data_IF_049080627529
#
_entry.id   IF_049080627529
#
_cell.length_a   1.000
_cell.length_b   1.000
_cell.length_c   1.000
_cell.angle_alpha   90.00
_cell.angle_beta   90.00
_cell.angle_gamma   90.00
#
_symmetry.space_group_name_H-M   'P 1'
#
loop_
_entity.id
_entity.type
_entity.pdbx_description
1 polymer ?
#
# COMPACT_ATOMS: atom_id res chain seq x y z
N UNK A 1 31.01 -53.22 20.01
CA UNK A 1 29.66 -53.84 20.26
C UNK A 1 28.96 -52.50 19.93
N UNK A 2 28.37 -53.09 19.11
CA UNK A 2 26.90 -52.27 18.53
C UNK A 2 25.87 -52.51 19.31
N UNK A 3 25.00 -52.18 19.59
CA UNK A 3 23.70 -52.19 20.42
C UNK A 3 22.65 -51.59 19.10
N UNK A 4 21.46 -52.41 19.00
CA UNK A 4 20.31 -52.61 17.78
C UNK A 4 19.69 -52.01 18.42
N UNK A 5 19.07 -50.75 17.21
CA UNK A 5 18.25 -49.99 17.84
C UNK A 5 17.14 -50.61 17.08
N UNK A 6 16.20 -51.12 17.94
CA UNK A 6 15.00 -52.26 17.32
C UNK A 6 13.59 -51.13 16.24
N UNK A 7 13.59 -51.36 15.56
CA UNK A 7 12.06 -50.45 14.78
C UNK A 7 11.07 -50.74 14.97
N UNK A 8 10.87 -49.86 15.69
CA UNK A 8 9.32 -49.70 16.11
C UNK A 8 8.67 -50.02 15.08
N UNK A 9 7.45 -50.57 14.83
CA UNK A 9 6.35 -50.60 13.66
C UNK A 9 5.26 -49.89 14.15
N UNK A 10 4.97 -49.03 13.20
CA UNK A 10 3.45 -47.96 13.23
C UNK A 10 2.25 -48.73 14.32
N UNK A 11 2.43 -50.12 13.69
CA UNK A 11 1.25 -50.60 14.84
C UNK A 11 1.28 -50.73 16.37
N UNK A 12 2.42 -50.90 16.89
CA UNK A 12 3.05 -50.66 18.41
C UNK A 12 3.04 -50.20 18.74
N UNK A 13 2.81 -48.65 18.25
CA UNK A 13 2.28 -47.11 18.73
C UNK A 13 1.22 -46.92 18.92
N UNK A 14 0.22 -47.41 18.00
CA UNK A 14 -1.48 -47.66 18.36
C UNK A 14 -2.05 -48.76 19.33
N UNK A 15 -1.36 -49.36 19.94
CA UNK A 15 -2.22 -50.30 20.82
C UNK A 15 -1.39 -49.70 22.39
N UNK A 16 -0.52 -48.40 22.70
CA UNK A 16 -0.16 -48.84 23.84
C UNK A 16 -0.34 -47.26 24.20
N UNK A 17 -1.22 -46.28 23.86
CA UNK A 17 -2.02 -44.93 23.85
C UNK A 17 -3.27 -45.55 24.26
N UNK A 18 -4.31 -45.97 25.38
CA UNK A 18 -5.25 -45.45 25.32
C UNK A 18 -5.95 -44.45 24.51
N UNK A 19 -6.07 -44.37 23.18
CA UNK A 19 -7.07 -43.35 22.29
C UNK A 19 -8.17 -43.88 22.74
N UNK A 20 -8.82 -43.29 23.73
CA UNK A 20 -10.18 -42.79 23.69
C UNK A 20 -10.14 -42.91 22.40
N UNK A 21 -10.53 -42.51 21.23
CA UNK A 21 -11.64 -42.13 20.34
C UNK A 21 -12.65 -41.48 21.12
N UNK A 22 -12.38 -40.43 21.60
CA UNK A 22 -12.99 -39.47 21.81
C UNK A 22 -13.92 -39.71 20.57
N UNK A 23 -15.16 -40.20 20.57
CA UNK A 23 -16.08 -39.38 19.31
C UNK A 23 -16.90 -38.12 19.88
N UNK A 24 -15.82 -37.72 19.34
CA UNK A 24 -16.32 -36.05 19.61
C UNK A 24 -17.49 -36.11 18.42
N UNK A 25 -18.68 -36.13 20.15
CA UNK A 25 -19.85 -36.23 19.60
C UNK A 25 -19.77 -34.77 18.63
N UNK A 26 -20.85 -34.88 17.60
CA UNK A 26 -20.70 -33.40 16.39
C UNK A 26 -20.90 -32.29 17.24
N UNK A 27 -19.77 -31.30 17.60
CA UNK A 27 -20.31 -30.37 18.58
C UNK A 27 -20.57 -28.98 17.57
N UNK A 28 -21.40 -28.88 17.63
CA UNK A 28 -22.38 -27.34 17.21
C UNK A 28 -21.02 -26.50 18.02
N UNK A 29 -20.83 -25.92 16.69
CA UNK A 29 -20.06 -24.93 16.97
C UNK A 29 -20.51 -23.44 15.87
N UNK A 30 -20.25 -22.39 16.91
CA UNK A 30 -20.90 -21.29 16.32
C UNK A 30 -20.01 -20.24 16.07
N UNK A 31 -20.24 -19.53 15.22
CA UNK A 31 -19.13 -18.99 14.28
C UNK A 31 -18.98 -17.03 14.14
N UNK A 32 -18.44 -16.20 14.32
CA UNK A 32 -18.39 -14.46 13.73
C UNK A 32 -17.93 -14.46 12.64
N UNK A 33 -18.64 -14.06 11.64
CA UNK A 33 -18.48 -13.37 10.69
C UNK A 33 -18.59 -11.97 10.54
N UNK A 34 -17.72 -11.47 10.07
CA UNK A 34 -17.97 -9.65 9.93
C UNK A 34 -17.66 -9.52 8.59
N UNK A 35 -18.88 -8.77 7.76
CA UNK A 35 -18.90 -8.65 6.53
C UNK A 35 -17.62 -7.54 5.85
N UNK A 36 -16.50 -7.81 5.33
CA UNK A 36 -15.42 -6.99 4.84
C UNK A 36 -14.86 -7.91 3.74
N UNK A 37 -14.95 -6.78 2.27
CA UNK A 37 -14.61 -7.14 1.12
C UNK A 37 -12.99 -7.08 1.15
N UNK A 38 -12.24 -7.92 0.73
CA UNK A 38 -12.67 -9.29 -0.30
C UNK A 38 -12.73 -10.83 0.54
N UNK A 39 -12.43 -10.60 1.84
CA UNK A 39 -12.54 -11.37 3.12
C UNK A 39 -13.83 -12.55 3.14
N UNK A 40 -14.88 -11.55 3.75
CA UNK A 40 -16.55 -12.31 3.72
C UNK A 40 -17.10 -11.21 3.08
N UNK A 41 -17.99 -11.64 1.62
CA UNK A 41 -18.81 -10.56 1.19
C UNK A 41 -20.44 -11.09 1.58
N UNK A 42 -21.38 -10.50 2.01
CA UNK A 42 -22.78 -10.86 2.44
C UNK A 42 -23.35 -10.60 1.46
N UNK A 43 -24.05 -11.35 0.96
CA UNK A 43 -25.24 -11.13 -0.66
C UNK A 43 -26.25 -12.18 0.50
N UNK A 44 -27.63 -11.07 -0.05
CA UNK A 44 -29.16 -11.67 0.27
C UNK A 44 -29.35 -12.43 -1.08
N UNK A 45 -29.88 -13.60 -1.41
CA UNK A 45 -30.50 -14.89 -2.36
C UNK A 45 -31.71 -15.12 -1.73
N UNK A 46 -32.73 -14.42 -2.20
CA UNK A 46 -34.24 -14.80 -1.96
C UNK A 46 -34.26 -14.78 -0.97
N UNK A 47 -34.10 -13.95 0.31
CA UNK A 47 -34.35 -13.64 1.32
C UNK A 47 -33.67 -14.63 2.24
N UNK A 48 -32.41 -15.22 1.59
CA UNK A 48 -31.63 -15.98 2.91
C UNK A 48 -30.55 -14.87 2.67
N UNK A 49 -29.49 -15.23 3.97
CA UNK A 49 -28.39 -14.45 3.75
C UNK A 49 -27.58 -15.18 4.06
N UNK A 50 -26.55 -15.21 2.40
CA UNK A 50 -25.20 -16.30 2.09
C UNK A 50 -24.01 -15.18 2.33
N UNK A 51 -22.88 -15.73 2.96
CA UNK A 51 -21.72 -14.70 3.02
C UNK A 51 -20.54 -15.82 2.10
N UNK A 52 -20.05 -15.04 0.99
CA UNK A 52 -18.82 -15.40 -0.05
C UNK A 52 -17.61 -14.90 0.68
N UNK A 53 -16.35 -14.69 0.13
CA UNK A 53 -15.12 -14.28 0.24
C UNK A 53 -13.84 -15.44 0.29
N UNK A 54 -13.11 -14.82 0.55
CA UNK A 54 -11.43 -15.60 0.87
C UNK A 54 -11.59 -16.89 2.05
N UNK A 55 -12.05 -15.75 2.80
CA UNK A 55 -11.72 -16.00 4.34
C UNK A 55 -12.89 -16.94 5.09
N UNK A 56 -14.00 -16.32 4.35
CA UNK A 56 -15.37 -17.40 4.72
C UNK A 56 -14.89 -19.05 3.96
N UNK A 57 -14.87 -19.22 2.96
CA UNK A 57 -14.66 -20.03 2.45
C UNK A 57 -13.21 -20.79 3.03
N UNK A 58 -12.48 -20.20 3.27
CA UNK A 58 -10.74 -21.60 4.12
C UNK A 58 -11.61 -22.05 4.94
N UNK A 59 -12.57 -21.03 5.84
CA UNK A 59 -12.96 -21.69 6.99
C UNK A 59 -14.12 -22.38 7.39
N UNK A 60 -15.20 -21.90 6.56
CA UNK A 60 -16.24 -22.58 6.34
C UNK A 60 -16.41 -23.60 5.51
N UNK A 61 -15.70 -23.78 4.41
CA UNK A 61 -16.24 -24.79 3.26
C UNK A 61 -15.01 -25.67 3.33
N UNK A 62 -13.95 -25.16 3.80
CA UNK A 62 -12.28 -26.45 4.54
C UNK A 62 -12.06 -26.76 5.42
N UNK A 63 -11.41 -25.70 6.35
CA UNK A 63 -11.20 -25.98 7.65
C UNK A 63 -12.05 -26.71 8.75
N UNK A 64 -13.73 -26.42 9.12
CA UNK A 64 -14.55 -26.93 9.84
C UNK A 64 -14.53 -28.25 9.37
N UNK A 65 -15.20 -28.27 7.92
CA UNK A 65 -15.39 -29.69 7.69
C UNK A 65 -14.24 -30.55 7.67
N UNK A 66 -12.83 -30.40 7.94
CA UNK A 66 -11.52 -31.25 8.21
C UNK A 66 -11.51 -31.53 9.38
N UNK A 67 -11.87 -30.61 10.28
CA UNK A 67 -11.70 -30.55 11.71
C UNK A 67 -13.61 -31.33 12.16
N UNK A 68 -13.92 -31.65 11.28
CA UNK A 68 -15.26 -32.62 11.87
C UNK A 68 -16.24 -31.74 12.91
N UNK A 69 -16.31 -30.19 12.48
CA UNK A 69 -17.07 -29.62 13.16
C UNK A 69 -18.47 -29.03 12.37
N UNK A 70 -19.56 -29.21 13.23
CA UNK A 70 -20.83 -28.64 12.58
C UNK A 70 -21.34 -27.17 12.96
N UNK A 71 -21.47 -26.34 11.87
CA UNK A 71 -21.47 -24.99 12.25
C UNK A 71 -23.17 -24.61 12.03
N UNK A 72 -23.39 -24.16 13.85
CA UNK A 72 -24.93 -24.23 13.44
C UNK A 72 -25.46 -22.52 13.46
N UNK A 73 -24.15 -21.73 13.32
CA UNK A 73 -24.94 -20.02 13.76
C UNK A 73 -23.81 -19.41 13.10
N UNK A 74 -23.98 -18.21 12.13
CA UNK A 74 -22.79 -17.29 11.50
C UNK A 74 -23.67 -15.96 11.69
N UNK A 75 -22.98 -15.09 12.57
CA UNK A 75 -23.56 -14.14 13.33
C UNK A 75 -23.05 -12.40 12.79
N UNK A 76 -23.22 -12.65 11.32
CA UNK A 76 -22.80 -11.58 10.99
C UNK A 76 -23.58 -10.59 10.67
N UNK A 77 -24.91 -9.74 11.31
CA UNK A 77 -26.06 -9.18 11.37
C UNK A 77 -26.21 -8.78 12.47
N UNK A 78 -26.51 -9.66 13.25
CA UNK A 78 -26.42 -9.26 14.60
C UNK A 78 -25.67 -8.77 15.62
N UNK A 79 -23.96 -8.33 14.91
CA UNK A 79 -23.14 -7.45 15.70
C UNK A 79 -23.67 -6.19 15.72
N UNK A 80 -24.55 -5.97 16.96
CA UNK A 80 -24.90 -4.63 17.15
C UNK A 80 -24.36 -3.85 18.37
N UNK A 81 -23.41 -2.54 17.83
CA UNK A 81 -22.60 -1.83 18.19
C UNK A 81 -22.28 -0.85 17.81
N UNK A 82 -20.97 0.13 18.64
CA UNK A 82 -20.47 0.78 17.56
C UNK A 82 -19.18 0.32 17.71
N UNK A 83 -18.56 -0.37 16.66
CA UNK A 83 -17.40 -0.92 16.47
C UNK A 83 -17.60 -2.72 16.32
N UNK A 84 -18.37 -2.95 15.40
CA UNK A 84 -18.37 -4.42 15.06
C UNK A 84 -17.30 -5.73 15.06
N UNK A 85 -16.16 -5.21 15.19
CA UNK A 85 -14.94 -6.00 15.55
C UNK A 85 -15.24 -6.04 17.35
N UNK A 86 -15.40 -5.52 17.79
CA UNK A 86 -15.63 -5.38 19.07
C UNK A 86 -16.70 -6.23 19.99
N UNK A 87 -17.56 -5.78 18.94
CA UNK A 87 -19.01 -6.73 19.00
C UNK A 87 -18.52 -8.54 19.22
N UNK A 88 -17.80 -8.86 17.70
CA UNK A 88 -17.61 -10.27 18.00
C UNK A 88 -16.33 -11.04 18.97
N UNK A 89 -15.71 -9.74 19.20
CA UNK A 89 -14.72 -10.32 20.64
C UNK A 89 -15.44 -10.13 21.63
N UNK A 90 -16.35 -9.36 22.09
CA UNK A 90 -17.34 -9.47 23.10
C UNK A 90 -18.18 -10.66 23.29
N UNK A 91 -18.59 -11.30 21.94
CA UNK A 91 -19.11 -12.18 22.19
C UNK A 91 -18.52 -13.50 22.49
N UNK A 92 -17.35 -13.44 22.24
CA UNK A 92 -16.53 -14.46 22.32
C UNK A 92 -15.70 -14.75 23.67
N UNK A 93 -15.66 -13.37 24.38
CA UNK A 93 -15.15 -13.31 25.96
C UNK A 93 -16.74 -14.17 26.96
N UNK A 94 -18.15 -13.89 25.87
CA UNK A 94 -19.21 -14.25 26.87
C UNK A 94 -19.58 -15.32 26.18
N UNK A 95 -18.56 -15.88 25.52
CA UNK A 95 -18.98 -17.57 25.33
C UNK A 95 -20.27 -17.50 24.50
N UNK A 96 -21.05 -16.68 23.82
CA UNK A 96 -22.04 -17.05 23.01
C UNK A 96 -21.33 -17.19 21.36
N UNK A 97 -20.02 -16.92 21.28
CA UNK A 97 -19.24 -17.19 19.91
C UNK A 97 -18.57 -18.54 20.42
N UNK A 98 -17.97 -19.58 19.66
CA UNK A 98 -16.75 -20.45 20.01
C UNK A 98 -15.70 -19.75 18.81
N UNK A 99 -15.36 -19.51 17.88
CA UNK A 99 -14.81 -18.64 17.34
C UNK A 99 -14.96 -17.40 16.15
N UNK A 100 -13.90 -16.73 15.55
CA UNK A 100 -14.58 -16.11 14.52
C UNK A 100 -13.84 -16.00 13.52
N UNK A 101 -13.98 -16.00 11.95
CA UNK A 101 -13.73 -16.07 11.09
C UNK A 101 -12.78 -14.15 10.84
N UNK A 102 -13.00 -13.64 11.23
CA UNK A 102 -12.88 -12.26 10.88
C UNK A 102 -11.49 -10.97 11.41
N UNK A 103 -11.05 -10.96 10.45
CA UNK A 103 -9.53 -10.52 10.36
C UNK A 103 -9.62 -9.18 11.45
N UNK A 104 -8.76 -9.95 12.71
CA UNK A 104 -8.31 -8.83 13.84
C UNK A 104 -6.75 -8.87 13.70
N UNK A 105 -6.88 -7.41 14.23
CA UNK A 105 -4.93 -6.90 14.31
C UNK A 105 -4.54 -7.35 15.90
N UNK A 106 -3.95 -8.34 16.10
CA UNK A 106 -2.95 -9.14 17.25
C UNK A 106 -2.69 -7.59 18.10
N UNK A 107 -3.21 -7.43 18.67
CA UNK A 107 -2.28 -6.44 19.93
C UNK A 107 -2.38 -7.01 20.86
N UNK A 108 -1.05 -6.98 22.05
CA UNK A 108 -0.69 -7.03 23.35
C UNK A 108 -1.91 -6.82 24.37
N UNK A 109 -2.90 -6.10 24.29
CA UNK A 109 -4.00 -6.38 24.96
C UNK A 109 -4.75 -7.37 24.96
N UNK A 110 -5.12 -7.90 23.73
CA UNK A 110 -5.96 -8.89 22.68
C UNK A 110 -5.25 -9.96 23.53
N UNK A 111 -3.97 -10.31 23.03
CA UNK A 111 -3.11 -11.35 23.50
C UNK A 111 -3.23 -12.07 24.59
N UNK A 112 -4.18 -11.66 25.67
CA UNK A 112 -4.26 -12.26 26.76
C UNK A 112 -5.65 -12.75 26.89
N UNK A 113 -6.33 -12.02 26.11
CA UNK A 113 -8.36 -12.48 26.34
C UNK A 113 -8.45 -13.76 25.19
N UNK A 114 -7.66 -14.05 24.78
CA UNK A 114 -7.64 -15.19 24.00
C UNK A 114 -6.60 -15.96 23.30
N UNK A 115 -6.80 -17.37 23.24
CA UNK A 115 -5.56 -18.23 22.49
C UNK A 115 -5.61 -18.04 20.95
N UNK A 116 -4.38 -17.33 20.71
CA UNK A 116 -4.58 -17.31 19.09
C UNK A 116 -3.90 -18.30 18.17
N UNK A 117 -4.37 -18.44 17.05
CA UNK A 117 -4.18 -19.10 15.91
C UNK A 117 -3.79 -18.57 14.70
N UNK A 118 -2.35 -18.05 14.69
CA UNK A 118 -2.03 -17.62 13.28
C UNK A 118 -2.07 -17.81 12.35
N UNK A 119 -2.83 -17.77 10.98
CA UNK A 119 -2.12 -18.75 9.39
C UNK A 119 -1.46 -17.55 8.89
N UNK A 120 -0.36 -18.44 8.78
CA UNK A 120 0.34 -17.44 7.81
C UNK A 120 -0.23 -17.00 6.32
N UNK A 121 -1.12 -16.89 6.14
CA UNK A 121 -1.98 -16.46 5.01
C UNK A 121 -1.91 -15.22 3.98
N UNK A 122 -1.72 -13.85 4.71
CA UNK A 122 -1.58 -12.84 4.67
C UNK A 122 -0.52 -11.89 5.69
N UNK A 123 0.72 -11.19 5.27
CA UNK A 123 1.08 -9.99 6.07
C UNK A 123 0.63 -8.74 5.93
N UNK A 124 -0.46 -8.84 7.23
CA UNK A 124 -0.87 -7.06 7.28
C UNK A 124 -0.24 -6.63 7.76
N UNK A 125 0.30 -5.44 6.18
CA UNK A 125 1.75 -4.41 7.11
C UNK A 125 0.29 -3.26 6.92
N UNK A 126 0.60 -2.04 8.02
CA UNK A 126 0.20 -0.86 7.55
C UNK A 126 0.88 0.07 6.84
N UNK A 127 -0.19 -0.10 5.51
CA UNK A 127 -0.21 0.72 4.25
C UNK A 127 -0.71 2.37 4.47
N UNK A 128 -0.51 3.44 4.01
CA UNK A 128 -0.45 4.50 3.88
C UNK A 128 -1.27 4.92 2.13
N UNK A 129 -2.46 4.78 1.91
CA UNK A 129 -2.62 5.13 0.70
C UNK A 129 -2.84 6.82 0.66
N UNK A 130 -2.38 7.37 -0.29
CA UNK A 130 -2.16 8.42 -0.87
C UNK A 130 -2.28 8.81 -2.10
N UNK A 131 -3.92 9.15 -2.55
CA UNK A 131 -4.76 9.86 -4.06
C UNK A 131 -3.16 10.21 -4.75
N UNK A 132 -2.48 9.09 -5.82
CA UNK A 132 -2.27 9.62 -7.03
C UNK A 132 -2.91 10.85 -7.50
N UNK A 133 -1.90 11.93 -7.49
CA UNK A 133 -2.27 13.15 -8.20
C UNK A 133 -2.32 12.94 -9.82
N UNK A 134 -3.48 13.09 -10.12
CA UNK A 134 -3.93 13.03 -11.72
C UNK A 134 -3.00 13.42 -12.40
N UNK A 135 -2.32 12.46 -13.24
CA UNK A 135 -1.82 13.19 -14.64
C UNK A 135 -1.85 14.72 -14.88
N UNK A 136 -1.16 15.10 -14.59
CA UNK A 136 -0.95 16.88 -14.98
C UNK A 136 -0.51 16.97 -15.90
N UNK A 137 -1.41 16.61 -17.05
CA UNK A 137 -1.20 17.20 -18.64
C UNK A 137 -0.96 18.60 -18.25
N UNK A 138 -1.13 19.69 -17.37
CA UNK A 138 -0.54 20.60 -17.62
C UNK A 138 1.43 20.92 -17.26
N UNK A 139 1.67 20.89 -19.05
CA UNK A 139 3.02 21.39 -19.02
C UNK A 139 3.27 22.95 -18.50
N UNK A 140 3.87 22.50 -17.12
CA UNK A 140 4.49 23.90 -16.78
C UNK A 140 5.18 24.35 -17.45
N UNK A 141 5.81 25.50 -17.79
CA UNK A 141 6.78 26.30 -18.57
C UNK A 141 8.36 25.84 -18.24
N UNK A 142 8.45 25.38 -17.07
CA UNK A 142 9.99 24.59 -16.59
C UNK A 142 9.93 23.06 -17.46
N UNK A 143 8.69 22.68 -18.02
CA UNK A 143 9.07 21.46 -18.77
C UNK A 143 9.85 21.75 -20.31
N UNK A 144 9.79 22.98 -21.04
CA UNK A 144 10.61 23.01 -21.84
C UNK A 144 12.30 23.56 -21.82
N UNK A 145 12.55 23.51 -20.49
CA UNK A 145 13.86 23.84 -20.01
C UNK A 145 14.57 22.22 -19.30
N UNK A 146 13.72 21.58 -19.24
CA UNK A 146 14.01 20.16 -18.38
C UNK A 146 15.30 19.59 -19.28
N UNK A 147 14.28 19.39 -20.73
CA UNK A 147 15.20 18.45 -21.84
C UNK A 147 16.63 18.69 -21.39
N UNK A 148 17.26 19.76 -20.87
CA UNK A 148 19.09 19.97 -20.74
C UNK A 148 18.40 20.44 -19.16
N UNK A 149 20.05 19.87 -18.78
CA UNK A 149 20.72 20.62 -17.74
C UNK A 149 20.87 21.83 -17.45
N UNK A 150 20.82 22.34 -16.27
CA UNK A 150 21.44 23.89 -16.11
C UNK A 150 22.73 23.93 -16.61
N UNK A 151 23.60 23.04 -16.59
CA UNK A 151 25.41 23.04 -17.29
C UNK A 151 24.92 22.66 -18.44
N UNK A 152 23.98 21.99 -19.37
CA UNK A 152 24.20 21.98 -21.08
C UNK A 152 23.50 22.87 -21.44
N UNK A 153 22.71 24.13 -20.34
CA UNK A 153 21.78 25.70 -20.95
C UNK A 153 23.55 26.56 -20.81
N UNK A 154 24.72 26.48 -19.52
CA UNK A 154 25.39 26.91 -20.01
C UNK A 154 25.90 26.64 -20.78
N UNK A 155 26.38 25.46 -21.22
CA UNK A 155 27.71 25.05 -22.62
C UNK A 155 26.42 25.68 -23.85
N UNK A 156 25.46 25.51 -24.08
CA UNK A 156 25.03 26.47 -25.02
C UNK A 156 24.73 27.97 -25.62
N UNK A 157 24.71 28.71 -23.82
CA UNK A 157 25.10 29.55 -23.90
C UNK A 157 26.35 30.36 -24.02
N UNK A 158 27.37 29.59 -23.81
CA UNK A 158 28.86 30.12 -23.95
C UNK A 158 29.71 30.03 -25.46
N UNK A 159 28.62 28.62 -25.67
CA UNK A 159 28.67 28.66 -27.65
C UNK A 159 28.30 29.49 -28.38
N UNK A 160 26.90 30.34 -28.24
CA UNK A 160 26.20 31.26 -28.67
C UNK A 160 27.29 32.76 -28.39
N UNK A 161 27.95 32.56 -27.40
CA UNK A 161 28.54 33.62 -27.09
C UNK A 161 29.79 34.28 -28.04
N UNK A 162 30.62 33.17 -28.12
CA UNK A 162 31.68 32.56 -28.47
C UNK A 162 31.42 32.33 -30.11
N UNK A 163 30.22 32.36 -30.97
CA UNK A 163 29.82 32.36 -32.39
C UNK A 163 29.43 33.71 -32.30
N UNK A 164 28.79 34.86 -31.72
CA UNK A 164 28.60 35.83 -31.81
C UNK A 164 29.79 36.63 -31.85
N UNK A 165 30.85 36.64 -31.00
CA UNK A 165 31.95 37.31 -30.91
C UNK A 165 32.92 36.55 -32.20
N UNK A 166 32.68 35.57 -32.42
CA UNK A 166 33.84 35.60 -33.85
C UNK A 166 33.22 35.64 -34.95
N UNK A 167 31.72 36.03 -35.21
CA UNK A 167 31.62 36.69 -36.27
C UNK A 167 31.89 38.12 -36.20
N UNK A 168 31.23 38.68 -35.32
CA UNK A 168 32.10 40.27 -34.96
C UNK A 168 33.68 40.70 -35.59
N UNK A 169 34.55 39.52 -34.80
CA UNK A 169 35.93 39.40 -35.46
C UNK A 169 36.22 39.68 -36.85
N UNK A 170 35.24 38.38 -37.95
CA UNK A 170 35.69 37.71 -38.57
C UNK A 170 34.72 39.20 -39.40
N UNK A 171 34.01 39.64 -39.37
CA UNK A 171 33.32 41.01 -39.89
C UNK A 171 34.16 42.25 -40.22
N UNK A 172 34.81 42.57 -38.99
CA UNK A 172 35.88 43.51 -38.88
C UNK A 172 37.02 43.66 -39.26
N UNK A 173 37.70 42.06 -40.09
CA UNK A 173 38.58 42.23 -40.22
C UNK A 173 38.27 41.30 -42.07
N UNK A 174 36.96 41.52 -42.07
CA UNK A 174 36.55 41.53 -44.01
C UNK A 174 37.50 40.25 -44.05
N UNK A 175 36.86 38.77 -43.54
CA UNK A 175 37.91 37.68 -43.32
C UNK A 175 36.69 36.92 -43.29
N UNK A 176 36.00 37.25 -43.56
CA UNK A 176 33.98 36.59 -43.66
C UNK A 176 34.31 34.99 -44.89
N UNK A 177 35.01 35.95 -46.04
CA UNK A 177 35.16 34.77 -47.42
C UNK A 177 36.39 33.78 -47.19
N UNK A 178 37.12 33.83 -46.12
CA UNK A 178 38.21 33.24 -46.73
C UNK A 178 37.79 31.95 -46.09
N UNK A 179 38.50 30.89 -46.95
CA UNK A 179 38.14 29.27 -46.97
C UNK A 179 38.00 28.84 -45.46
N UNK A 180 39.14 29.23 -44.20
CA UNK A 180 39.42 28.82 -43.30
C UNK A 180 38.21 29.20 -42.07
N UNK A 181 37.69 30.79 -42.25
CA UNK A 181 36.77 31.06 -41.90
C UNK A 181 35.58 30.81 -42.31
N UNK A 182 34.99 30.50 -43.33
CA UNK A 182 33.94 29.46 -44.15
C UNK A 182 33.87 28.03 -42.89
N UNK A 183 35.08 27.45 -42.51
CA UNK A 183 35.35 26.07 -42.60
C UNK A 183 35.02 26.39 -41.28
N UNK A 184 35.37 26.95 -40.31
CA UNK A 184 35.08 27.44 -38.67
C UNK A 184 33.55 27.68 -38.27
N UNK A 185 33.16 28.47 -39.18
CA UNK A 185 31.51 28.76 -39.10
C UNK A 185 30.94 27.48 -39.36
N UNK A 186 30.75 26.85 -40.76
CA UNK A 186 29.85 25.26 -40.70
C UNK A 186 30.20 24.81 -39.74
N UNK A 187 31.37 24.68 -39.21
CA UNK A 187 31.50 23.95 -38.04
C UNK A 187 30.40 23.78 -36.31
N UNK A 188 30.79 25.51 -36.36
CA UNK A 188 29.86 26.08 -35.59
C UNK A 188 28.58 25.91 -35.82
N UNK A 189 27.93 26.43 -37.06
CA UNK A 189 26.61 25.61 -37.26
C UNK A 189 26.14 24.38 -37.04
N UNK A 190 26.87 23.62 -37.56
CA UNK A 190 26.95 22.33 -37.40
C UNK A 190 26.48 22.01 -35.99
N UNK A 191 27.49 22.37 -34.75
CA UNK A 191 26.95 21.71 -33.86
C UNK A 191 26.06 22.17 -33.03
N UNK A 192 25.26 23.54 -33.67
CA UNK A 192 23.82 23.81 -33.21
C UNK A 192 22.66 23.37 -33.87
N UNK A 193 22.73 23.02 -34.97
CA UNK A 193 22.14 21.76 -35.65
C UNK A 193 22.10 20.97 -35.07
N UNK A 194 23.20 19.87 -34.43
CA UNK A 194 22.77 18.94 -33.94
C UNK A 194 22.67 19.05 -32.37
N UNK A 195 22.65 19.95 -31.74
CA UNK A 195 22.12 20.57 -30.50
C UNK A 195 21.03 20.64 -30.50
N UNK A 196 20.17 21.20 -31.84
CA UNK A 196 18.72 21.73 -31.67
C UNK A 196 18.02 20.46 -32.15
N UNK A 197 18.60 19.26 -32.80
CA UNK A 197 18.37 18.38 -33.06
C UNK A 197 18.01 17.24 -31.82
N UNK A 198 18.82 16.85 -31.45
CA UNK A 198 19.32 16.58 -29.84
C UNK A 198 18.40 17.07 -28.62
N UNK A 199 17.67 18.71 -28.39
CA UNK A 199 16.86 19.17 -27.57
C UNK A 199 15.46 18.50 -28.39
N UNK A 200 15.60 18.84 -29.77
CA UNK A 200 13.55 18.44 -30.16
C UNK A 200 13.78 16.83 -29.86
N UNK A 201 14.53 15.62 -29.62
CA UNK A 201 14.27 14.63 -29.75
C UNK A 201 14.07 14.13 -27.80
N UNK A 202 14.99 15.01 -27.17
CA UNK A 202 14.81 14.62 -25.38
C UNK A 202 13.31 15.49 -25.48
N UNK A 203 12.75 16.96 -26.15
CA UNK A 203 12.04 17.77 -25.53
C UNK A 203 10.79 16.37 -26.08
N UNK A 204 10.51 16.17 -27.18
CA UNK A 204 9.38 15.41 -27.38
C UNK A 204 9.03 13.89 -26.29
N UNK A 205 10.14 13.37 -26.38
CA UNK A 205 9.89 12.12 -25.30
C UNK A 205 9.67 12.60 -23.89
N UNK A 206 10.23 14.01 -23.45
CA UNK A 206 9.36 14.35 -22.37
C UNK A 206 8.57 14.72 -22.39
N UNK A 207 7.75 15.05 -23.72
CA UNK A 207 6.02 15.46 -24.12
C UNK A 207 5.33 14.24 -23.57
N UNK A 208 6.04 13.10 -24.14
CA UNK A 208 5.29 11.77 -24.54
C UNK A 208 5.55 11.00 -23.22
N UNK A 209 6.26 11.39 -22.20
CA UNK A 209 6.89 10.11 -21.32
C UNK A 209 5.02 10.77 -20.26
N UNK A 210 4.32 9.83 -19.80
CA UNK A 210 3.59 9.84 -17.96
C UNK A 210 4.72 9.61 -16.90
N UNK A 211 5.04 10.37 -16.52
CA UNK A 211 5.72 9.82 -15.53
C UNK A 211 4.98 10.19 -14.41
N UNK A 212 4.58 8.69 -13.72
CA UNK A 212 3.95 8.74 -12.71
C UNK A 212 5.03 9.15 -11.59
N UNK A 213 4.97 10.70 -11.23
CA UNK A 213 5.14 11.10 -10.01
C UNK A 213 4.73 10.49 -8.70
N UNK A 214 5.88 9.67 -7.70
CA UNK A 214 5.33 9.34 -6.56
C UNK A 214 5.74 10.91 -5.99
N UNK A 215 5.00 11.21 -4.96
CA UNK A 215 5.13 12.72 -4.93
C UNK A 215 6.28 12.49 -3.18
N UNK A 216 6.26 11.00 -2.63
CA UNK A 216 6.50 10.54 -1.47
C UNK A 216 7.56 9.15 -1.90
N UNK A 217 9.01 9.63 -1.34
CA UNK A 217 9.41 8.45 -1.93
C UNK A 217 9.78 7.32 -0.09
N UNK A 218 9.45 8.59 1.31
CA UNK A 218 9.16 7.83 2.50
C UNK A 218 7.95 8.33 3.04
N UNK A 219 7.65 7.72 4.29
CA UNK A 219 6.45 8.57 5.30
C UNK A 219 7.18 9.29 5.57
N UNK A 220 8.40 9.68 6.19
CA UNK A 220 9.21 10.85 6.50
C UNK A 220 8.97 12.16 5.56
N UNK A 221 8.92 11.29 4.26
CA UNK A 221 8.38 12.66 3.24
C UNK A 221 7.26 13.60 3.24
N UNK A 222 6.35 12.66 3.66
CA UNK A 222 4.91 12.71 3.78
C UNK A 222 4.74 13.45 4.88
N UNK A 223 5.13 12.91 5.84
CA UNK A 223 4.96 13.99 7.37
C UNK A 223 5.63 15.15 7.10
N UNK A 224 6.28 15.70 6.28
CA UNK A 224 6.64 16.96 6.18
C UNK A 224 5.65 17.84 5.40
N UNK A 225 5.09 17.10 4.62
CA UNK A 225 4.34 17.97 4.21
C UNK A 225 3.17 18.06 4.69
N UNK A 226 2.74 18.98 5.47
CA UNK A 226 1.43 19.73 6.23
C UNK A 226 0.30 20.08 5.16
N UNK A 227 0.23 19.73 3.86
CA UNK A 227 -0.59 19.79 3.23
C UNK A 227 -1.89 18.86 3.60
N UNK A 228 -1.36 17.65 3.56
CA UNK A 228 -2.15 16.14 3.50
C UNK A 228 -2.56 15.92 5.33
N UNK A 229 -3.96 15.93 5.24
CA UNK A 229 -4.63 15.23 6.63
C UNK A 229 -4.36 14.07 6.38
N UNK A 230 -4.24 13.11 7.51
CA UNK A 230 -4.70 11.83 7.81
C UNK A 230 -5.84 11.64 8.31
N UNK A 231 -6.15 10.27 7.47
CA UNK A 231 -7.67 9.99 8.21
C UNK A 231 -7.55 8.61 8.76
N UNK A 232 -7.82 7.69 9.40
CA UNK A 232 -8.19 5.92 9.56
C UNK A 232 -9.60 5.73 9.85
N UNK A 233 -10.03 4.92 9.87
CA UNK A 233 -10.98 4.04 10.24
C UNK A 233 -11.25 4.02 11.80
N UNK A 234 -11.96 4.61 12.49
CA UNK A 234 -12.27 5.08 13.96
C UNK A 234 -12.39 3.74 14.55
N UNK A 235 -12.53 3.01 13.87
CA UNK A 235 -12.93 1.66 14.52
C UNK A 235 -11.36 0.33 14.76
N UNK A 236 -10.60 0.59 13.45
CA UNK A 236 -9.47 0.02 13.77
C UNK A 236 -8.61 0.37 14.56
N UNK A 237 -7.73 -0.65 15.36
CA UNK A 237 -6.73 -0.02 16.32
C UNK A 237 -5.54 0.84 15.51
N UNK A 238 -5.76 1.42 14.63
CA UNK A 238 -4.61 2.24 14.48
C UNK A 238 -4.34 3.56 15.64
N UNK A 239 -5.37 3.98 16.33
CA UNK A 239 -5.31 4.59 17.61
C UNK A 239 -3.83 4.48 18.53
N UNK A 240 -4.34 2.82 18.60
CA UNK A 240 -4.20 2.41 19.69
C UNK A 240 -2.69 2.07 19.68
N UNK A 241 -2.46 1.71 18.05
CA UNK A 241 -1.25 1.55 17.61
C UNK A 241 -0.26 2.44 17.82
N UNK A 242 -0.75 3.66 17.42
CA UNK A 242 0.15 4.67 17.06
C UNK A 242 0.48 5.50 18.69
N UNK A 243 -0.78 5.02 19.51
CA UNK A 243 -0.42 5.31 20.89
C UNK A 243 0.65 4.43 21.65
N UNK A 244 0.31 3.46 21.45
CA UNK A 244 1.76 2.70 21.87
C UNK A 244 3.17 2.99 21.17
N UNK A 245 3.54 3.15 19.86
CA UNK A 245 4.51 3.64 19.16
C UNK A 245 5.74 3.85 19.86
N UNK A 246 6.85 3.78 19.74
CA UNK A 246 7.75 4.24 20.60
C UNK A 246 9.14 4.76 19.19
N UNK A 247 8.67 4.54 17.75
CA UNK A 247 9.58 4.82 16.81
C UNK A 247 8.88 6.41 16.45
N UNK A 248 9.86 7.27 16.79
CA UNK A 248 9.41 8.62 16.16
C UNK A 248 8.72 9.01 14.98
N UNK A 249 8.78 8.42 13.88
CA UNK A 249 7.81 8.62 12.76
C UNK A 249 6.52 8.73 13.13
N UNK A 250 6.58 7.25 13.85
CA UNK A 250 5.09 6.82 14.32
C UNK A 250 4.50 7.82 15.21
N UNK A 251 5.04 8.35 15.97
CA UNK A 251 4.57 9.74 16.98
C UNK A 251 4.44 10.42 16.30
N UNK A 252 5.49 11.08 15.17
CA UNK A 252 4.74 12.50 14.39
C UNK A 252 4.04 12.08 13.86
N UNK A 253 3.64 11.06 12.73
CA UNK A 253 2.60 10.39 12.49
C UNK A 253 1.36 10.36 13.42
N UNK A 254 1.52 9.88 14.55
CA UNK A 254 0.71 10.62 15.59
C UNK A 254 -0.08 11.74 16.05
N UNK A 255 0.92 12.54 16.09
CA UNK A 255 0.65 14.41 16.48
C UNK A 255 -0.26 15.10 15.26
N UNK A 256 0.49 14.50 14.05
CA UNK A 256 -0.67 14.58 12.61
C UNK A 256 -1.85 14.45 12.73
N UNK A 257 -2.31 13.07 13.16
CA UNK A 257 -3.19 12.62 13.16
C UNK A 257 -4.39 13.15 13.85
N UNK A 258 -3.99 13.54 15.30
CA UNK A 258 -4.29 14.20 16.30
C UNK A 258 -4.98 15.55 15.50
N UNK A 259 -3.93 16.50 14.90
CA UNK A 259 -4.02 17.55 14.14
C UNK A 259 -5.10 17.54 13.30
N UNK A 260 -5.82 16.32 13.09
CA UNK A 260 -6.46 16.22 11.41
C UNK A 260 -7.83 16.31 12.27
N UNK A 261 -8.78 17.27 11.36
CA UNK A 261 -10.60 17.08 11.67
C UNK A 261 -11.14 15.42 12.37
N UNK A 262 -11.89 15.56 13.29
CA UNK A 262 -12.07 14.11 14.35
C UNK A 262 -11.00 13.46 14.69
N UNK A 263 -9.83 14.41 15.09
CA UNK A 263 -8.30 13.93 15.32
C UNK A 263 -7.94 12.64 14.48
N UNK A 264 -8.49 12.32 13.15
CA UNK A 264 -8.05 11.70 12.21
C UNK A 264 -9.27 10.78 12.29
N UNK A 265 -10.19 10.11 12.97
CA UNK A 265 -11.48 9.36 12.92
C UNK A 265 -12.11 9.34 11.50
N UNK A 266 -12.65 8.56 11.20
CA UNK A 266 -13.83 8.53 10.02
C UNK A 266 -14.31 7.22 10.70
N UNK A 267 -16.19 7.19 10.32
CA UNK A 267 -16.65 6.47 11.22
C UNK A 267 -17.05 5.02 10.25
N UNK A 268 -16.42 5.78 8.59
CA UNK A 268 -16.85 4.36 8.00
C UNK A 268 -16.22 4.16 6.45
N UNK A 269 -15.32 3.11 6.39
CA UNK A 269 -14.51 3.41 4.89
C UNK A 269 -14.79 4.01 4.04
N UNK A 270 -15.95 4.51 3.31
CA UNK A 270 -16.20 4.96 2.13
C UNK A 270 -16.06 6.28 2.14
N UNK A 271 -16.07 7.44 3.47
CA UNK A 271 -15.80 8.30 4.04
C UNK A 271 -14.86 8.87 3.96
N UNK A 272 -13.80 7.54 4.68
CA UNK A 272 -12.05 7.65 4.18
C UNK A 272 -12.05 8.17 2.74
N UNK A 273 -12.08 6.76 2.40
CA UNK A 273 -11.80 6.81 0.52
C UNK A 273 -12.80 8.44 -0.11
N UNK A 274 -13.76 8.70 0.29
CA UNK A 274 -14.22 9.89 -0.45
C UNK A 274 -13.34 11.32 0.21
N UNK A 275 -12.60 10.83 1.18
CA UNK A 275 -11.84 12.23 1.49
C UNK A 275 -10.86 12.15 1.01
N UNK A 276 -10.02 11.20 0.92
CA UNK A 276 -9.12 10.97 -0.13
C UNK A 276 -9.39 11.53 -1.41
N UNK A 277 -10.12 11.28 -2.11
CA UNK A 277 -10.79 11.16 -3.51
C UNK A 277 -11.61 12.50 -3.96
N UNK A 278 -11.73 13.43 -3.00
CA UNK A 278 -12.15 14.40 -2.94
C UNK A 278 -11.00 15.60 -3.29
N UNK A 279 -11.00 16.48 -4.21
CA UNK A 279 -9.88 17.44 -4.60
C UNK A 279 -9.88 18.72 -3.63
N UNK A 280 -8.68 18.69 -3.02
CA UNK A 280 -8.87 19.83 -1.75
C UNK A 280 -8.32 21.27 -2.15
#
# INVERSE_FOLDING_TARGET
MMRNIEKITLDQYLHTSELKIIQLENKNFSVGIHPFSPDAIKENRNGTITFTGFVYQLFVDFLFPMMNLKIIEVYGNQIEGPGENFGIINMIIEKKLHTSTTAFIMTTPRMKDFDWVSLAMKCDHLGLAVRQSFETSTFMWLTFTKPFTITSWAVVAIFALTFAKTNDIMERRNTLKSTKNIFIFTRLLLFYWLTFAFYSALLYASLTTVVNRNPYNSLQDLLKDMRFKFYAHARFDLPLILKSAKIKEFKDLRQRFLASPKEGNVDNFDEAYSLVLKPT
#
